data_IF_668914491254
#
_entry.id   IF_668914491254
#
_cell.length_a   1.000
_cell.length_b   1.000
_cell.length_c   1.000
_cell.angle_alpha   90.00
_cell.angle_beta   90.00
_cell.angle_gamma   90.00
#
_symmetry.space_group_name_H-M   'P 1'
#
loop_
_entity.id
_entity.type
_entity.pdbx_description
1 polymer ?
#
# COMPACT_ATOMS: atom_id res chain seq x y z
N UNK A 1 12.14 5.17 6.08
CA UNK A 1 11.26 4.71 7.61
C UNK A 1 10.26 5.27 6.70
N UNK A 2 8.67 5.15 6.68
CA UNK A 2 7.42 5.92 6.49
C UNK A 2 6.94 5.52 8.03
N UNK A 3 6.87 6.64 9.00
CA UNK A 3 6.21 7.06 10.20
C UNK A 3 4.14 8.05 9.54
N UNK A 4 3.68 7.46 10.23
CA UNK A 4 2.20 8.08 9.63
C UNK A 4 0.78 7.79 11.31
N UNK A 5 1.39 9.06 11.75
CA UNK A 5 0.79 9.63 12.65
C UNK A 5 -0.15 10.68 12.71
N UNK A 6 -1.53 10.25 13.16
CA UNK A 6 -2.81 11.82 13.48
C UNK A 6 -3.31 11.42 14.81
N UNK A 7 -3.12 12.18 15.75
CA UNK A 7 -4.17 12.34 16.88
C UNK A 7 -5.55 12.62 16.73
N UNK A 8 -5.79 13.10 15.66
CA UNK A 8 -7.41 13.67 15.59
C UNK A 8 -8.30 13.22 14.46
N UNK A 9 -7.36 12.62 13.75
CA UNK A 9 -7.96 12.29 12.24
C UNK A 9 -7.95 11.11 11.31
N UNK A 10 -8.54 10.32 11.48
CA UNK A 10 -8.22 8.81 10.40
C UNK A 10 -7.91 9.52 9.03
N UNK A 11 -6.49 8.53 8.83
CA UNK A 11 -6.04 8.62 7.04
C UNK A 11 -7.33 7.16 6.82
N UNK A 12 -8.06 7.86 5.97
CA UNK A 12 -8.93 6.69 5.04
C UNK A 12 -8.34 6.40 3.51
N UNK A 13 -7.22 5.44 3.15
CA UNK A 13 -6.91 4.75 2.22
C UNK A 13 -8.33 3.98 1.60
N UNK A 14 -8.28 4.40 -0.26
CA UNK A 14 -8.96 3.31 -1.05
C UNK A 14 -8.92 1.94 -0.70
N UNK A 15 -10.26 1.52 -0.52
CA UNK A 15 -10.22 0.04 0.19
C UNK A 15 -10.51 -0.78 -0.95
N UNK A 16 -9.93 -1.87 -1.60
CA UNK A 16 -9.87 -2.75 -2.59
C UNK A 16 -9.96 -4.07 -2.37
N UNK A 17 -10.51 -5.39 -3.01
CA UNK A 17 -10.12 -6.23 -3.02
C UNK A 17 -9.04 -6.84 -3.79
N UNK A 18 -8.08 -7.98 -3.67
CA UNK A 18 -6.96 -8.17 -4.16
C UNK A 18 -7.33 -8.49 -5.43
N UNK A 19 -8.61 -8.83 -6.26
CA UNK A 19 -9.20 -8.65 -7.96
C UNK A 19 -9.20 -7.37 -8.28
N UNK A 20 -9.56 -6.85 -7.51
CA UNK A 20 -9.89 -4.98 -7.93
C UNK A 20 -8.68 -4.55 -7.77
N UNK A 21 -7.43 -5.04 -6.87
CA UNK A 21 -5.97 -4.51 -7.20
C UNK A 21 -5.05 -4.84 -8.48
N UNK A 22 -5.55 -6.54 -9.28
CA UNK A 22 -4.99 -6.94 -10.02
C UNK A 22 -6.19 -6.51 -11.39
N UNK A 23 -6.60 -5.44 -11.32
CA UNK A 23 -7.68 -4.99 -12.62
C UNK A 23 -7.62 -3.60 -12.79
N UNK A 24 -6.38 -3.27 -11.92
CA UNK A 24 -5.70 -1.83 -11.88
C UNK A 24 -4.68 -2.05 -13.07
N UNK A 25 -5.08 -0.82 -14.42
CA UNK A 25 -4.14 -1.34 -15.65
C UNK A 25 -2.81 -0.99 -15.62
N UNK A 26 -2.06 -1.53 -15.97
CA UNK A 26 -0.44 -1.25 -15.46
C UNK A 26 -0.14 0.04 -15.46
N UNK A 27 -0.67 0.91 -16.67
CA UNK A 27 -0.51 2.40 -17.37
C UNK A 27 -0.55 3.45 -16.12
N UNK A 28 -1.76 2.92 -14.94
CA UNK A 28 -2.26 3.77 -14.06
C UNK A 28 -1.28 3.58 -12.54
N UNK A 29 -0.67 2.05 -12.52
CA UNK A 29 0.57 1.83 -11.66
C UNK A 29 1.64 3.20 -11.27
N UNK A 30 1.52 4.06 -10.26
CA UNK A 30 2.52 4.30 -10.04
C UNK A 30 3.54 4.36 -8.79
N UNK A 31 4.35 4.69 -8.45
CA UNK A 31 5.12 4.40 -7.25
C UNK A 31 4.64 5.38 -6.30
N UNK A 32 4.57 4.91 -5.01
CA UNK A 32 3.91 5.20 -3.76
C UNK A 32 2.44 5.72 -3.89
N UNK A 33 1.81 4.23 -4.86
CA UNK A 33 0.47 4.21 -4.21
C UNK A 33 -0.01 3.62 -3.52
N UNK A 34 -1.28 3.77 -2.56
CA UNK A 34 -1.48 2.99 -1.30
C UNK A 34 -2.70 2.63 -1.53
N UNK A 35 -3.37 1.50 -1.47
CA UNK A 35 -4.48 1.15 -1.29
C UNK A 35 -4.23 0.03 0.16
N UNK A 36 -5.97 -0.36 1.05
CA UNK A 36 -6.10 -1.35 1.78
C UNK A 36 -6.41 -2.97 1.21
N UNK A 37 -6.09 -3.62 1.06
CA UNK A 37 -6.52 -5.09 0.71
C UNK A 37 -7.46 -5.82 1.42
N UNK A 38 -8.80 -5.43 1.10
CA UNK A 38 -9.55 -6.56 2.07
C UNK A 38 -9.65 -8.01 2.43
N UNK A 39 -9.24 -8.45 1.11
CA UNK A 39 -9.02 -9.83 0.86
C UNK A 39 -7.80 -10.01 1.68
N UNK A 40 -6.51 -9.50 2.23
CA UNK A 40 -5.24 -10.13 2.87
C UNK A 40 -5.03 -9.27 3.92
N UNK A 41 -5.63 -7.83 3.87
CA UNK A 41 -5.81 -7.49 5.60
C UNK A 41 -4.67 -6.81 5.91
N UNK A 42 -4.35 -6.15 4.84
CA UNK A 42 -3.22 -5.47 4.59
C UNK A 42 -3.13 -4.02 3.49
N UNK A 43 -2.26 -3.50 4.55
CA UNK A 43 -1.79 -2.32 3.59
C UNK A 43 -0.91 -2.50 2.32
N UNK A 44 -1.49 -2.22 1.02
CA UNK A 44 -0.49 -2.54 -0.39
C UNK A 44 0.15 -0.99 -0.51
N UNK A 45 1.53 -1.18 -0.48
CA UNK A 45 1.85 0.58 -1.23
C UNK A 45 2.66 -0.52 -3.00
N UNK A 46 2.56 0.39 -3.71
CA UNK A 46 3.10 -0.34 -5.16
C UNK A 46 4.04 0.28 -5.30
N UNK A 47 5.48 -0.02 -4.99
CA UNK A 47 7.29 0.39 -4.25
C UNK A 47 7.62 -0.64 -5.27
N UNK A 48 8.97 -0.09 -5.77
CA UNK A 48 10.19 -0.90 -6.08
C UNK A 48 11.04 -1.77 -4.40
N UNK A 49 11.15 -3.23 -4.50
CA UNK A 49 12.40 -3.20 -3.66
C UNK A 49 13.78 -3.41 -3.84
N UNK A 50 14.10 -3.26 -4.99
CA UNK A 50 15.25 -3.93 -5.87
C UNK A 50 15.93 -2.31 -6.42
N UNK A 51 15.78 -1.24 -6.15
CA UNK A 51 16.33 0.48 -6.13
C UNK A 51 15.74 1.21 -7.75
N UNK A 52 14.33 0.00 -8.21
CA UNK A 52 13.67 0.61 -8.95
C UNK A 52 13.94 -0.37 -10.44
N UNK A 53 13.71 -1.32 -9.94
CA UNK A 53 14.27 -2.72 -11.60
C UNK A 53 12.82 -3.20 -11.76
N UNK A 54 12.19 -3.40 -10.77
CA UNK A 54 10.59 -4.19 -10.78
C UNK A 54 10.00 -3.31 -9.56
N UNK A 55 8.53 -3.02 -10.17
CA UNK A 55 7.62 -2.45 -8.79
C UNK A 55 6.44 -3.76 -8.76
N UNK A 56 6.37 -3.56 -7.83
CA UNK A 56 5.11 -4.41 -7.01
C UNK A 56 4.07 -3.94 -5.93
N UNK A 57 3.31 -4.31 -5.94
CA UNK A 57 2.63 -4.63 -4.52
C UNK A 57 2.57 -4.88 -3.09
N UNK A 58 3.11 -4.36 -2.51
CA UNK A 58 4.14 -4.67 -1.11
C UNK A 58 3.12 -4.64 -0.11
N UNK A 59 2.56 -5.75 0.69
CA UNK A 59 2.01 -5.88 1.49
C UNK A 59 2.63 -5.70 2.94
N UNK A 60 2.09 -4.79 3.80
CA UNK A 60 2.62 -4.46 4.91
C UNK A 60 1.35 -4.34 6.26
N UNK A 61 1.36 -5.20 6.74
CA UNK A 61 0.80 -5.88 8.07
C UNK A 61 1.28 -5.75 9.41
N UNK A 62 2.47 -5.49 9.31
CA UNK A 62 3.03 -5.42 10.44
C UNK A 62 3.21 -3.93 11.13
N UNK A 63 2.58 -3.13 11.78
CA UNK A 63 3.05 -2.25 12.87
C UNK A 63 4.12 -1.70 13.21
N UNK A 64 5.16 -1.12 12.56
CA UNK A 64 6.72 -0.96 13.35
C UNK A 64 6.43 0.51 13.67
N UNK A 65 5.25 0.63 15.19
CA UNK A 65 5.97 1.16 15.75
C UNK A 65 6.91 1.56 16.84
N UNK A 66 7.58 2.57 16.31
CA UNK A 66 8.79 2.80 17.18
C UNK A 66 8.59 3.30 18.75
N UNK A 67 8.88 2.55 19.55
CA UNK A 67 8.38 3.02 21.06
C UNK A 67 9.17 4.66 21.12
#
# INVERSE_FOLDING_TARGET
WTVLESKTKGFVINRLTAAQIAAIPPANLVEGMMIYDTTNNCMKIYTSTDGGTTFGWECFSTQTCPD
#
